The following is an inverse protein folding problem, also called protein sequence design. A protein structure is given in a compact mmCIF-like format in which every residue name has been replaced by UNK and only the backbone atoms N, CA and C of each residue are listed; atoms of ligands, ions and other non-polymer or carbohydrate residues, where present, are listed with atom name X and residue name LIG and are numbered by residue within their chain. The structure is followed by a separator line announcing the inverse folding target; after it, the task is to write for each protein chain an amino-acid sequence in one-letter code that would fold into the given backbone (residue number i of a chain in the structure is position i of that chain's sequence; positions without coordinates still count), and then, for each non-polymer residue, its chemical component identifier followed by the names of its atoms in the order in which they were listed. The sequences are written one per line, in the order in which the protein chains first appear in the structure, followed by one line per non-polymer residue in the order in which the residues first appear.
data_IF_425920544207
#
_entry.id   IF_425920544207
#
_cell.length_a   1.000
_cell.length_b   1.000
_cell.length_c   1.000
_cell.angle_alpha   90.00
_cell.angle_beta   90.00
_cell.angle_gamma   90.00
#
_symmetry.space_group_name_H-M   'P 1'
#
loop_
_entity.id
_entity.type
_entity.pdbx_description
1 polymer ?
#
# COMPACT_ATOMS: atom_id res chain seq x y z
N UNK A 1 14.69 6.45 17.67
CA UNK A 1 14.08 7.00 16.86
C UNK A 1 14.21 6.60 15.47
N UNK A 2 13.44 6.18 14.57
CA UNK A 2 14.25 5.67 13.42
C UNK A 2 14.05 6.38 12.39
N UNK A 3 14.46 6.58 11.25
CA UNK A 3 14.44 6.87 10.19
C UNK A 3 14.59 6.27 9.18
N UNK A 4 14.13 5.99 7.70
CA UNK A 4 13.93 5.00 6.86
C UNK A 4 13.48 6.00 5.69
N UNK A 5 14.56 5.17 4.40
CA UNK A 5 14.60 5.65 3.40
C UNK A 5 13.30 5.14 2.53
N UNK A 6 12.64 5.94 1.70
CA UNK A 6 11.96 5.12 0.72
C UNK A 6 12.47 3.68 -0.27
N UNK A 7 13.48 3.43 -0.21
CA UNK A 7 14.51 2.64 -0.74
C UNK A 7 14.44 1.64 0.36
N UNK A 8 14.69 1.87 1.49
CA UNK A 8 14.46 0.79 2.32
C UNK A 8 12.81 0.38 2.21
N UNK A 9 11.99 1.22 2.29
CA UNK A 9 10.05 1.25 2.55
C UNK A 9 9.58 0.23 1.49
N UNK A 10 10.24 0.45 0.03
CA UNK A 10 10.06 -0.09 -1.35
C UNK A 10 10.25 -1.38 -1.46
N UNK A 11 11.38 -2.15 -0.07
CA UNK A 11 11.85 -3.46 0.14
C UNK A 11 10.91 -4.59 0.85
N UNK A 12 9.87 -3.63 1.56
CA UNK A 12 9.10 -4.30 2.44
C UNK A 12 7.83 -4.81 2.01
N UNK A 13 7.06 -6.26 2.28
CA UNK A 13 6.18 -6.29 1.79
C UNK A 13 4.82 -5.69 2.34
N UNK A 14 3.63 -5.56 2.09
CA UNK A 14 2.84 -4.81 2.83
C UNK A 14 1.88 -6.14 3.08
N UNK A 15 1.53 -6.48 4.53
CA UNK A 15 0.91 -7.40 5.04
C UNK A 15 -0.67 -6.81 5.75
N UNK A 16 -1.16 -7.19 5.28
CA UNK A 16 -2.72 -6.57 5.96
C UNK A 16 -3.10 -7.59 7.60
N UNK A 17 -3.16 -6.99 8.41
CA UNK A 17 -3.22 -7.90 9.74
C UNK A 17 -4.58 -8.24 10.10
N UNK A 18 -5.34 -8.25 9.20
CA UNK A 18 -6.89 -8.72 9.37
C UNK A 18 -6.89 -9.56 9.14
N UNK A 19 -6.52 -10.37 7.99
CA UNK A 19 -6.51 -11.26 7.37
C UNK A 19 -5.48 -12.08 6.88
N UNK A 20 -4.05 -11.42 7.37
CA UNK A 20 -2.20 -12.12 7.13
C UNK A 20 -2.39 -12.02 5.69
N UNK A 21 -3.09 -11.62 5.06
CA UNK A 21 -2.62 -11.25 3.71
C UNK A 21 -1.74 -10.27 2.77
N UNK A 22 -1.10 -11.04 2.03
CA UNK A 22 0.10 -9.88 1.91
C UNK A 22 -0.36 -9.35 0.45
N UNK A 23 -0.27 -8.26 0.33
CA UNK A 23 -1.14 -6.99 -0.79
C UNK A 23 0.13 -6.94 -1.95
N UNK A 24 1.36 -6.58 -1.36
CA UNK A 24 2.41 -6.74 -2.51
C UNK A 24 3.48 -5.63 -2.07
N UNK A 25 4.18 -5.16 -2.57
CA UNK A 25 4.87 -4.30 -2.52
C UNK A 25 5.13 -2.76 -2.72
N UNK A 26 5.71 -1.75 -2.34
CA UNK A 26 5.37 -0.17 -2.89
C UNK A 26 6.21 -0.09 -3.61
N UNK A 27 5.00 0.76 -4.79
CA UNK A 27 5.49 1.24 -5.90
C UNK A 27 5.88 2.47 -5.69
N UNK A 28 5.07 3.44 -5.12
CA UNK A 28 4.98 4.69 -5.05
C UNK A 28 4.46 5.49 -3.87
N UNK A 29 4.99 6.51 -3.24
CA UNK A 29 4.73 7.51 -2.92
C UNK A 29 3.54 8.66 -2.84
N UNK A 30 2.47 8.70 -2.78
CA UNK A 30 2.13 10.08 -3.16
C UNK A 30 2.38 11.27 -1.20
N UNK A 31 2.62 12.29 -1.55
CA UNK A 31 2.46 13.32 -0.69
C UNK A 31 2.20 14.30 -0.87
N UNK A 32 1.80 14.94 -0.20
CA UNK A 32 1.18 16.87 -0.02
C UNK A 32 2.61 17.49 0.11
N UNK A 33 2.56 18.30 -1.16
CA UNK A 33 4.15 18.82 -1.79
C UNK A 33 3.89 20.34 -0.73
N UNK A 34 2.71 20.68 -0.26
CA UNK A 34 2.94 21.75 0.64
C UNK A 34 3.32 21.38 1.86
N UNK A 35 2.98 20.23 2.69
CA UNK A 35 4.05 20.40 3.82
C UNK A 35 4.37 19.02 3.91
N UNK A 36 5.32 18.54 3.03
CA UNK A 36 5.97 17.17 2.88
C UNK A 36 5.38 15.95 3.67
N UNK A 37 3.64 15.95 3.55
CA UNK A 37 2.91 14.81 4.59
C UNK A 37 2.84 13.44 3.75
N UNK A 38 3.20 12.44 3.68
CA UNK A 38 2.61 11.58 3.08
C UNK A 38 1.32 11.04 2.96
N UNK A 39 0.52 11.08 2.18
CA UNK A 39 -0.43 11.29 1.88
C UNK A 39 -1.48 9.19 1.57
N UNK A 40 -0.38 8.73 0.57
CA UNK A 40 -0.81 7.32 0.32
C UNK A 40 0.71 6.59 -0.02
N UNK A 41 -0.28 5.28 0.15
CA UNK A 41 0.85 4.47 -0.62
C UNK A 41 1.03 3.76 -1.56
N UNK A 42 1.25 3.57 -2.62
CA UNK A 42 0.65 3.05 -3.87
C UNK A 42 1.62 1.59 -3.97
N UNK A 43 0.83 0.45 -3.91
CA UNK A 43 1.09 -1.23 -3.98
C UNK A 43 0.96 -1.06 -5.54
N UNK A 44 2.10 -2.30 -5.82
CA UNK A 44 2.24 -2.63 -7.01
C UNK A 44 1.77 -4.78 -6.57
N UNK A 45 0.68 -4.97 -6.72
CA UNK A 45 0.86 -6.28 -6.61
C UNK A 45 0.88 -7.39 -8.13
N UNK A 46 2.17 -7.11 -8.11
CA UNK A 46 2.56 -8.53 -9.94
C UNK A 46 2.03 -9.54 -9.50
N UNK A 47 2.40 -10.14 -8.61
CA UNK A 47 2.04 -11.68 -8.52
C UNK A 47 1.60 -12.16 -7.54
N UNK A 48 0.72 -13.19 -7.67
CA UNK A 48 0.10 -14.13 -6.68
C UNK A 48 -1.47 -13.82 -6.46
N UNK A 49 -1.92 -13.01 -5.68
CA UNK A 49 -3.04 -12.70 -5.50
C UNK A 49 -3.86 -12.02 -6.97
N UNK A 50 -3.44 -10.93 -7.21
CA UNK A 50 -3.72 -10.49 -8.26
C UNK A 50 -3.46 -10.58 -9.81
N UNK A 51 -2.94 -11.78 -10.12
CA UNK A 51 -2.07 -11.87 -11.34
C UNK A 51 -2.97 -11.74 -12.30
N UNK A 52 -4.09 -11.85 -11.99
CA UNK A 52 -4.75 -11.68 -13.29
C UNK A 52 -4.25 -10.37 -14.59
N UNK A 53 -4.37 -9.44 -13.34
CA UNK A 53 -4.00 -8.28 -14.05
C UNK A 53 -2.60 -7.30 -13.72
N UNK A 54 -1.59 -7.61 -14.68
CA UNK A 54 -0.62 -7.09 -14.14
C UNK A 54 -0.64 -5.64 -13.79
N UNK A 55 -1.06 -5.27 -14.21
CA UNK A 55 -1.03 -3.83 -13.71
C UNK A 55 -1.85 -3.07 -12.72
N UNK A 56 -2.01 -3.82 -11.76
CA UNK A 56 -3.08 -3.73 -10.54
C UNK A 56 -2.42 -2.85 -9.88
N UNK A 57 -2.67 -1.57 -9.59
CA UNK A 57 -2.55 -1.04 -8.68
C UNK A 57 -2.93 -0.47 -7.93
N UNK A 58 -2.71 -0.49 -6.15
CA UNK A 58 -3.86 -0.27 -4.86
C UNK A 58 -2.93 1.34 -4.44
N UNK A 59 -3.96 1.90 -4.13
CA UNK A 59 -4.05 2.88 -3.13
C UNK A 59 -4.13 2.93 -1.81
N UNK A 60 -3.00 3.41 -1.04
CA UNK A 60 -3.43 2.78 0.42
C UNK A 60 -2.97 4.06 0.75
N UNK A 61 -4.24 4.03 1.61
CA UNK A 61 -4.51 5.80 2.73
C UNK A 61 -3.06 5.67 3.84
N UNK A 62 -2.57 6.86 3.78
CA UNK A 62 -1.46 6.93 4.97
C UNK A 62 -2.12 6.26 6.66
N UNK A 63 -3.47 6.34 6.36
CA UNK A 63 -4.21 5.99 7.94
C UNK A 63 -4.64 4.90 8.07
N UNK A 64 -4.62 4.00 6.92
CA UNK A 64 -4.31 2.88 7.71
C UNK A 64 -3.11 2.15 7.55
N UNK A 65 -1.74 2.52 7.97
CA UNK A 65 -0.48 1.82 8.16
C UNK A 65 -0.77 1.70 9.97
N UNK A 66 -0.29 0.36 9.80
CA UNK A 66 -0.29 0.35 11.48
C UNK A 66 1.03 0.71 12.10
N UNK A 67 1.77 -0.38 11.46
CA UNK A 67 3.29 -0.09 11.75
C UNK A 67 4.10 -0.01 10.49
N UNK A 68 5.44 0.15 10.50
CA UNK A 68 6.18 0.16 9.63
C UNK A 68 7.14 -1.03 10.74
N UNK A 69 7.34 -2.18 10.05
CA UNK A 69 8.53 -2.91 10.97
C UNK A 69 9.80 -2.83 9.85
N UNK A 70 10.60 -3.61 10.27
CA UNK A 70 12.25 -3.90 9.41
C UNK A 70 11.81 -4.55 8.65
N UNK A 71 10.91 -5.85 8.29
CA UNK A 71 10.55 -6.79 7.25
C UNK A 71 9.18 -6.67 6.54
N UNK A 72 8.18 -5.99 7.18
CA UNK A 72 7.06 -5.69 6.46
C UNK A 72 6.15 -4.62 7.11
N UNK A 73 5.54 -4.16 6.08
CA UNK A 73 4.53 -2.74 6.81
C UNK A 73 3.49 -3.85 6.78
N UNK A 74 2.68 -3.36 8.05
CA UNK A 74 1.96 -4.15 8.55
C UNK A 74 0.54 -2.71 8.31
N UNK A 75 -0.86 -3.20 7.92
CA UNK A 75 -2.23 -2.02 7.53
C UNK A 75 -3.31 -3.54 7.97
N UNK A 76 -4.00 -2.30 8.41
CA UNK A 76 -5.44 -3.05 8.60
C UNK A 76 -6.76 -1.87 7.89
N UNK A 77 -6.91 -3.88 6.91
CA UNK A 77 -8.23 -3.41 6.16
C UNK A 77 -9.42 -4.37 6.49
N UNK A 78 -10.17 -3.76 6.11
CA UNK A 78 -11.17 -4.68 6.44
C UNK A 78 -11.42 -5.16 5.20
N UNK A 79 -12.73 -5.74 5.01
CA UNK A 79 -13.50 -6.10 3.81
C UNK A 79 -13.85 -5.58 2.52
N UNK A 80 -14.18 -4.35 3.34
CA UNK A 80 -15.06 -3.24 2.85
C UNK A 80 -13.92 -2.02 2.34
N UNK A 81 -13.27 -1.76 3.25
CA UNK A 81 -11.65 -1.53 2.61
C UNK A 81 -10.96 -2.21 1.37
N UNK A 82 -10.91 -3.81 1.18
CA UNK A 82 -10.33 -3.66 0.33
C UNK A 82 -11.38 -3.58 -0.84
N UNK A 83 -12.53 -3.84 -0.61
CA UNK A 83 -13.37 -3.54 -1.94
C UNK A 83 -13.44 -2.24 -2.29
N UNK A 84 -13.09 -1.44 -1.64
CA UNK A 84 -13.12 -0.22 -2.13
C UNK A 84 -12.38 0.26 -2.79
N UNK A 85 -10.70 -0.10 -2.52
CA UNK A 85 -9.68 0.35 -3.15
C UNK A 85 -9.95 -0.65 -4.43
N UNK A 86 -10.23 -1.39 -4.60
CA UNK A 86 -10.32 -2.15 -6.00
C UNK A 86 -11.23 -1.11 -6.94
N UNK A 87 -12.54 -1.26 -6.13
CA UNK A 87 -13.40 0.20 -7.16
C UNK A 87 -12.44 1.38 -7.30
N UNK A 88 -11.73 1.92 -6.56
CA UNK A 88 -10.97 3.03 -6.58
C UNK A 88 -10.29 3.08 -7.82
N UNK A 89 -9.43 1.88 -7.58
CA UNK A 89 -7.98 1.45 -8.54
C UNK A 89 -9.15 1.45 -9.89
N UNK A 90 -10.35 0.61 -10.41
CA UNK A 90 -10.61 1.12 -11.77
C UNK A 90 -11.38 2.62 -11.96
N UNK A 91 -11.54 3.26 -11.60
CA UNK A 91 -12.41 4.74 -11.33
C UNK A 91 -11.25 5.52 -11.89
N UNK A 92 -9.50 5.63 -10.86
CA UNK A 92 -9.26 6.08 -11.26
C UNK A 92 -8.59 6.69 -13.00
N UNK A 93 -8.57 7.59 -13.96
CA UNK A 93 -8.49 7.43 -14.30
C UNK A 93 -7.87 8.88 -14.58
N UNK A 94 -7.40 9.61 -14.22
CA UNK A 94 -6.85 10.37 -14.48
C UNK A 94 -5.78 10.75 -14.43
#
# INVERSE_FOLDING_TARGET
MSQMSFSELRCKDVINVCDGTRLGTIAEIEFDSCNGQICSLILCSGSGFFSFNHEQRIVLPWTRIECIGDYAVLVKLSQNDLKMLEQCKRGRKE
#
